data_IF_750609418308
#
_entry.id   IF_750609418308
#
_cell.length_a   1.000
_cell.length_b   1.000
_cell.length_c   1.000
_cell.angle_alpha   90.00
_cell.angle_beta   90.00
_cell.angle_gamma   90.00
#
_symmetry.space_group_name_H-M   'P 1'
#
loop_
_entity.id
_entity.type
_entity.pdbx_description
1 polymer ?
#
# COMPACT_ATOMS: atom_id res chain seq x y z
N UNK A 1 -17.59 -2.68 34.99
CA UNK A 1 -16.93 -2.70 34.13
C UNK A 1 -16.25 -1.28 33.45
N UNK A 2 -15.12 -0.66 33.47
CA UNK A 2 -14.91 0.91 33.27
C UNK A 2 -14.73 0.21 31.62
N UNK A 3 -15.52 1.09 30.82
CA UNK A 3 -15.62 1.30 29.35
C UNK A 3 -13.98 1.91 29.31
N UNK A 4 -13.09 1.70 29.47
CA UNK A 4 -11.91 2.31 29.05
C UNK A 4 -12.04 3.67 27.53
N UNK A 5 -12.74 4.63 27.34
CA UNK A 5 -12.32 5.41 26.37
C UNK A 5 -11.22 5.05 25.67
N UNK A 6 -10.95 4.15 24.58
CA UNK A 6 -9.68 3.91 23.86
C UNK A 6 -10.24 4.89 23.42
N UNK A 7 -9.08 5.96 22.73
CA UNK A 7 -8.84 6.84 21.69
C UNK A 7 -8.54 6.32 20.58
N UNK A 8 -8.73 6.33 19.16
CA UNK A 8 -8.52 5.64 18.37
C UNK A 8 -6.70 6.24 18.07
N UNK A 9 -6.56 7.50 18.14
CA UNK A 9 -4.94 7.63 18.13
C UNK A 9 -4.38 6.48 18.86
N UNK A 10 -4.52 5.90 19.59
CA UNK A 10 -3.73 5.15 21.00
C UNK A 10 -3.27 4.11 20.32
N UNK A 11 -4.19 3.71 19.37
CA UNK A 11 -3.73 2.70 18.00
C UNK A 11 -2.78 2.52 16.67
N UNK A 12 -2.27 4.05 16.51
CA UNK A 12 -1.45 3.95 15.72
C UNK A 12 -0.08 4.08 16.40
N UNK A 13 1.08 4.00 15.36
CA UNK A 13 2.42 3.50 15.58
C UNK A 13 2.73 5.32 15.73
N UNK A 14 3.46 5.13 17.31
CA UNK A 14 3.77 6.29 17.56
C UNK A 14 5.00 6.81 16.85
N UNK A 15 5.59 6.16 16.40
CA UNK A 15 7.21 6.42 15.61
C UNK A 15 6.23 7.18 13.78
N UNK A 16 5.31 6.89 13.44
CA UNK A 16 4.73 7.36 12.40
C UNK A 16 4.05 8.65 12.62
N UNK A 17 3.77 8.88 13.75
CA UNK A 17 2.76 10.33 14.04
C UNK A 17 4.01 11.27 15.10
N UNK A 18 5.42 10.70 15.50
CA UNK A 18 6.45 11.67 15.49
C UNK A 18 7.03 11.87 14.38
N UNK A 19 7.10 11.19 13.69
CA UNK A 19 7.83 12.27 12.11
C UNK A 19 7.19 12.78 11.25
N UNK A 20 5.71 12.84 11.55
CA UNK A 20 4.76 13.49 11.26
C UNK A 20 3.46 13.81 11.74
N UNK A 21 3.07 14.92 12.83
CA UNK A 21 1.35 14.36 13.51
C UNK A 21 0.66 14.79 12.18
N UNK A 22 0.67 15.37 11.13
CA UNK A 22 -0.44 15.60 10.35
C UNK A 22 -1.10 14.48 9.90
N UNK A 23 -0.37 13.44 9.41
CA UNK A 23 -0.69 12.03 8.93
C UNK A 23 -1.90 11.21 9.95
N UNK A 24 -2.43 12.17 10.93
CA UNK A 24 -3.03 11.62 12.26
C UNK A 24 -4.49 11.43 10.99
N UNK A 25 -4.70 12.20 10.35
CA UNK A 25 -6.08 12.33 9.63
C UNK A 25 -5.92 10.75 8.53
N UNK A 26 -5.02 10.82 7.61
CA UNK A 26 -4.88 10.15 6.60
C UNK A 26 -4.85 8.27 6.63
N UNK A 27 -3.77 8.43 8.35
CA UNK A 27 -4.03 6.78 8.84
C UNK A 27 -5.53 6.49 9.25
N UNK A 28 -6.21 7.34 10.11
CA UNK A 28 -7.82 7.43 10.11
C UNK A 28 -8.52 6.51 9.23
N UNK A 29 -8.15 7.42 7.65
CA UNK A 29 -8.99 6.48 6.59
C UNK A 29 -8.56 5.98 6.47
N UNK A 30 -6.85 5.14 6.34
CA UNK A 30 -6.55 4.05 5.98
C UNK A 30 -7.09 3.10 6.96
N UNK A 31 -7.47 3.41 8.46
CA UNK A 31 -8.31 2.81 9.62
C UNK A 31 -9.12 1.74 8.86
N UNK A 32 -10.32 2.65 8.63
CA UNK A 32 -11.64 2.84 8.54
C UNK A 32 -11.52 1.71 7.16
N UNK A 33 -10.53 1.42 5.83
CA UNK A 33 -10.48 0.54 5.36
C UNK A 33 -10.04 -0.32 5.69
N UNK A 34 -8.95 -0.30 6.81
CA UNK A 34 -8.72 -1.86 7.17
C UNK A 34 -9.85 -2.66 8.03
N UNK A 35 -10.64 -2.07 8.56
CA UNK A 35 -11.64 -2.06 9.46
C UNK A 35 -13.27 -2.67 8.54
N UNK A 36 -12.88 -2.27 7.27
CA UNK A 36 -14.21 -2.73 6.47
C UNK A 36 -13.63 -4.51 5.67
N UNK A 37 -12.08 -4.01 5.43
CA UNK A 37 -11.37 -5.45 5.16
C UNK A 37 -11.57 -6.48 6.41
N UNK A 38 -11.73 -6.31 7.33
CA UNK A 38 -11.48 -7.32 8.93
C UNK A 38 -13.49 -7.51 9.38
N UNK A 39 -14.38 -6.81 8.30
CA UNK A 39 -15.71 -7.81 9.03
C UNK A 39 -15.99 -8.68 8.90
N UNK A 40 -16.66 -8.63 10.26
CA UNK A 40 -16.90 -10.45 10.63
C UNK A 40 -17.85 -11.22 9.55
N UNK A 41 -18.39 -10.42 8.66
CA UNK A 41 -19.22 -11.07 7.57
C UNK A 41 -18.26 -11.31 6.12
N UNK A 42 -18.23 -12.24 5.42
CA UNK A 42 -16.99 -12.37 4.39
C UNK A 42 -17.79 -11.63 3.31
N UNK A 43 -18.84 -11.45 3.51
CA UNK A 43 -19.42 -10.93 2.06
C UNK A 43 -19.86 -9.73 2.18
N UNK A 44 -19.41 -8.97 3.20
CA UNK A 44 -19.41 -7.40 3.38
C UNK A 44 -17.94 -6.45 3.56
N UNK A 45 -16.74 -7.62 2.81
CA UNK A 45 -15.66 -7.35 2.79
C UNK A 45 -15.40 -7.11 1.45
N UNK A 46 -14.55 -5.83 1.24
CA UNK A 46 -14.62 -5.08 -0.05
C UNK A 46 -13.04 -5.97 -0.91
N UNK A 47 -13.37 -6.17 -2.13
CA UNK A 47 -12.70 -7.10 -2.83
C UNK A 47 -11.09 -5.81 -3.17
N UNK A 48 -10.32 -6.68 -3.57
CA UNK A 48 -9.10 -5.66 -3.82
C UNK A 48 -8.93 -4.59 -4.75
N UNK A 49 -9.90 -4.61 -5.79
CA UNK A 49 -10.18 -3.37 -6.60
C UNK A 49 -10.25 -2.30 -5.89
N UNK A 50 -11.28 -2.59 -5.31
CA UNK A 50 -12.43 -1.34 -4.17
C UNK A 50 -11.25 -1.13 -3.04
N UNK A 51 -10.63 -1.57 -2.50
CA UNK A 51 -9.71 -1.34 -1.89
C UNK A 51 -8.63 -0.38 -2.80
N UNK A 52 -7.79 -0.72 -3.51
CA UNK A 52 -7.44 0.00 -4.21
C UNK A 52 -7.89 1.00 -4.93
N UNK A 53 -9.67 1.25 -4.48
CA UNK A 53 -10.26 2.37 -5.49
C UNK A 53 -9.85 3.36 -4.04
N UNK A 54 -10.20 2.83 -2.75
CA UNK A 54 -10.68 3.48 -1.31
C UNK A 54 -9.14 3.98 -1.28
N UNK A 55 -8.06 3.68 -1.62
CA UNK A 55 -6.51 4.16 -1.27
C UNK A 55 -6.41 5.57 -2.57
N UNK A 56 -7.10 5.23 -3.69
CA UNK A 56 -6.67 6.45 -4.44
C UNK A 56 -7.83 8.10 -4.20
N UNK A 57 -8.66 7.97 -3.25
CA UNK A 57 -9.82 8.94 -2.97
C UNK A 57 -8.78 9.42 -2.18
N UNK A 58 -8.55 8.71 -0.95
CA UNK A 58 -7.87 8.93 0.39
C UNK A 58 -6.34 10.06 0.02
N UNK A 59 -5.70 9.58 -1.37
CA UNK A 59 -4.55 9.97 -1.81
C UNK A 59 -5.16 11.14 -2.60
N UNK A 60 -5.94 11.25 -3.61
CA UNK A 60 -6.68 12.67 -3.90
C UNK A 60 -6.94 13.83 -2.62
N UNK A 61 -7.51 13.24 -1.80
CA UNK A 61 -8.07 14.17 -0.75
C UNK A 61 -6.87 14.84 0.33
N UNK A 62 -5.21 14.11 0.33
CA UNK A 62 -4.43 14.74 0.84
C UNK A 62 -3.21 15.94 0.22
N UNK A 63 -3.34 15.94 -1.16
CA UNK A 63 -2.77 17.35 -1.72
C UNK A 63 -1.57 16.21 -2.10
N UNK A 64 -0.81 15.05 -2.01
CA UNK A 64 -0.27 14.37 -2.56
C UNK A 64 -0.24 14.14 -4.05
N UNK A 65 0.26 14.80 -4.59
CA UNK A 65 0.26 14.98 -6.12
C UNK A 65 1.74 13.48 -6.51
N UNK A 66 1.93 12.76 -5.67
CA UNK A 66 2.39 11.44 -6.22
C UNK A 66 2.18 10.92 -7.50
N UNK A 67 3.57 11.93 -8.42
CA UNK A 67 3.80 11.63 -9.47
C UNK A 67 4.29 9.78 -9.37
N UNK A 68 2.84 9.11 -9.88
CA UNK A 68 3.12 7.75 -10.38
C UNK A 68 3.83 7.90 -11.61
N UNK A 69 4.58 7.60 -12.21
CA UNK A 69 4.90 7.74 -13.46
C UNK A 69 4.84 6.34 -14.31
N UNK A 70 3.73 7.08 -14.85
CA UNK A 70 2.88 6.01 -16.08
C UNK A 70 3.81 7.32 -16.86
N UNK A 71 4.59 6.11 -17.50
CA UNK A 71 5.34 6.18 -18.47
C UNK A 71 4.15 6.92 -19.72
N UNK A 72 4.17 8.35 -19.98
CA UNK A 72 3.57 9.03 -21.16
C UNK A 72 4.99 8.43 -22.43
N UNK A 73 3.96 7.23 -23.32
CA UNK A 73 5.15 7.04 -24.37
C UNK A 73 5.29 8.00 -25.28
N UNK A 74 6.38 7.97 -25.84
CA UNK A 74 7.10 8.85 -26.86
C UNK A 74 8.67 10.22 -26.83
N UNK A 75 9.91 9.30 -26.77
CA UNK A 75 10.99 10.45 -26.95
C UNK A 75 11.84 9.64 -25.82
N UNK A 76 12.67 9.05 -26.00
CA UNK A 76 14.09 9.06 -25.69
C UNK A 76 14.66 8.30 -24.57
N UNK A 77 15.01 6.86 -24.66
CA UNK A 77 15.46 6.45 -24.07
C UNK A 77 17.33 6.50 -24.11
N UNK A 78 17.74 7.21 -22.62
CA UNK A 78 19.14 7.42 -22.53
C UNK A 78 19.77 6.05 -21.30
N UNK A 79 20.39 5.46 -21.98
CA UNK A 79 21.28 3.98 -21.75
C UNK A 79 21.40 4.49 -20.02
N UNK A 80 20.94 3.60 -19.46
CA UNK A 80 21.26 2.76 -18.29
C UNK A 80 21.74 0.91 -18.46
N UNK A 81 22.96 1.01 -17.93
CA UNK A 81 23.09 -0.22 -18.34
C UNK A 81 22.57 -1.55 -17.86
N UNK A 82 21.59 -2.24 -19.20
CA UNK A 82 20.95 -3.91 -19.05
C UNK A 82 21.81 -4.71 -18.61
N UNK A 83 21.87 -4.81 -16.64
CA UNK A 83 22.60 -6.09 -16.72
C UNK A 83 22.22 -7.23 -17.11
N UNK A 84 22.52 -8.05 -17.94
CA UNK A 84 22.05 -9.54 -18.64
C UNK A 84 21.76 -10.64 -17.44
N UNK A 85 21.02 -10.62 -17.27
CA UNK A 85 21.27 -12.21 -15.79
C UNK A 85 20.89 -13.13 -16.50
N UNK A 86 22.21 -13.94 -17.35
CA UNK A 86 22.11 -15.08 -17.67
C UNK A 86 21.93 -16.12 -16.22
N UNK A 87 20.92 -16.58 -15.94
CA UNK A 87 20.69 -18.06 -15.28
C UNK A 87 21.02 -19.06 -15.92
N UNK A 88 22.07 -20.04 -14.87
CA UNK A 88 22.55 -20.82 -15.53
C UNK A 88 22.28 -22.12 -15.07
N UNK A 89 21.23 -22.75 -16.19
CA UNK A 89 20.76 -24.30 -15.20
C UNK A 89 21.73 -25.24 -15.15
N UNK A 90 21.56 -25.81 -13.70
CA UNK A 90 22.34 -27.09 -13.27
C UNK A 90 22.07 -28.36 -13.88
N UNK A 91 22.61 -28.95 -13.92
CA UNK A 91 23.09 -30.53 -13.99
C UNK A 91 21.43 -31.29 -14.18
N UNK A 92 21.20 -31.71 -15.40
CA UNK A 92 19.55 -32.61 -15.43
C UNK A 92 20.03 -33.95 -14.92
N UNK A 93 19.69 -34.48 -13.88
CA UNK A 93 19.65 -35.66 -13.38
C UNK A 93 18.77 -36.85 -13.87
N UNK A 94 19.68 -37.15 -14.89
CA UNK A 94 18.84 -38.22 -15.62
C UNK A 94 19.20 -40.19 -14.87
N UNK A 95 18.16 -40.15 -13.86
CA UNK A 95 17.83 -41.47 -13.63
C UNK A 95 16.60 -42.52 -13.91
N UNK A 96 17.31 -42.84 -15.01
CA UNK A 96 17.08 -44.71 -15.04
C UNK A 96 15.35 -44.65 -16.06
#
# INVERSE_FOLDING_TARGET
MQHANLRISDVFDSVLLKEDPSLEMELLEHLKVACACINDRPWKRPTMIQVMAMFKEIQAGCGLDSQSTTATEDGGFSAVEMVEMSIKEGPELSKQ
#
